data_IF_736421230537
#
_entry.id   IF_736421230537
#
_cell.length_a   1.000
_cell.length_b   1.000
_cell.length_c   1.000
_cell.angle_alpha   90.00
_cell.angle_beta   90.00
_cell.angle_gamma   90.00
#
_symmetry.space_group_name_H-M   'P 1'
#
loop_
_entity.id
_entity.type
_entity.pdbx_description
1 polymer ?
#
# COMPACT_ATOMS: atom_id res chain seq x y z
N UNK A 1 -5.35 33.06 2.19
CA UNK A 1 -6.66 31.89 2.29
C UNK A 1 -6.37 30.52 1.77
N UNK A 2 -5.95 30.14 2.93
CA UNK A 2 -6.02 28.54 2.96
C UNK A 2 -6.67 27.46 2.26
N UNK A 3 -6.62 27.37 1.26
CA UNK A 3 -8.02 26.13 0.39
C UNK A 3 -8.04 25.48 1.25
N UNK A 4 -9.15 24.99 1.86
CA UNK A 4 -9.99 23.89 2.52
C UNK A 4 -9.22 22.65 1.49
N UNK A 5 -8.82 22.03 1.69
CA UNK A 5 -8.60 20.97 -0.09
C UNK A 5 -9.42 19.64 0.64
N UNK A 6 -10.80 19.02 0.68
CA UNK A 6 -11.71 18.02 0.75
C UNK A 6 -10.54 17.14 0.82
N UNK A 7 -10.47 16.58 2.53
CA UNK A 7 -9.64 15.49 2.61
C UNK A 7 -10.24 14.29 2.45
N UNK A 8 -10.49 13.59 1.48
CA UNK A 8 -11.30 12.39 0.95
C UNK A 8 -11.35 11.68 1.64
N UNK A 9 -12.53 11.49 2.47
CA UNK A 9 -12.83 10.63 3.56
C UNK A 9 -13.22 8.91 2.90
N UNK A 10 -12.98 8.40 3.39
CA UNK A 10 -12.93 6.69 2.72
C UNK A 10 -11.97 6.00 1.82
N UNK A 11 -10.80 6.23 2.46
CA UNK A 11 -9.28 5.23 2.02
C UNK A 11 -9.05 4.71 3.16
N UNK A 12 -9.20 3.28 3.82
CA UNK A 12 -8.29 2.38 4.79
C UNK A 12 -7.08 2.07 3.84
N UNK A 13 -6.03 2.54 4.44
CA UNK A 13 -5.08 1.82 4.29
C UNK A 13 -3.69 1.35 5.30
N UNK A 14 -3.53 0.11 5.35
CA UNK A 14 -2.50 -0.53 6.36
C UNK A 14 -1.22 -1.16 5.61
N UNK A 15 -0.42 -0.20 5.95
CA UNK A 15 1.02 -0.60 5.49
C UNK A 15 2.02 -1.26 6.76
N UNK A 16 2.49 -2.44 6.59
CA UNK A 16 3.99 -2.88 7.46
C UNK A 16 5.11 -3.09 6.21
N UNK A 17 6.31 -3.21 7.11
CA UNK A 17 7.59 -2.95 6.68
C UNK A 17 8.13 -3.48 7.78
N UNK A 18 8.71 -5.01 7.14
CA UNK A 18 9.93 -5.93 8.15
C UNK A 18 11.10 -5.64 7.18
N UNK A 19 12.00 -5.24 7.89
CA UNK A 19 13.57 -5.25 7.88
C UNK A 19 14.27 -5.33 8.81
N UNK A 20 15.43 -6.44 8.56
CA UNK A 20 16.61 -7.00 8.42
C UNK A 20 17.78 -6.39 8.83
N UNK A 21 18.48 -6.62 9.83
CA UNK A 21 20.40 -5.77 9.97
C UNK A 21 21.15 -6.26 8.75
N UNK A 22 20.55 -7.58 8.51
CA UNK A 22 21.13 -8.12 7.19
C UNK A 22 21.21 -7.54 6.11
N UNK A 23 20.28 -6.68 5.81
CA UNK A 23 19.79 -5.70 4.49
C UNK A 23 18.85 -6.53 3.31
N UNK A 24 17.79 -7.50 4.08
CA UNK A 24 16.60 -7.86 3.90
C UNK A 24 15.22 -6.94 4.24
N UNK A 25 14.69 -6.82 3.41
CA UNK A 25 13.13 -5.54 3.63
C UNK A 25 12.22 -5.93 3.06
N UNK A 26 10.64 -6.01 3.67
CA UNK A 26 9.63 -6.98 2.81
C UNK A 26 8.59 -5.83 3.63
N UNK A 27 7.89 -4.81 2.46
CA UNK A 27 6.75 -4.19 2.63
C UNK A 27 5.32 -4.63 1.58
N UNK A 28 4.57 -4.44 2.62
CA UNK A 28 3.40 -5.00 2.46
C UNK A 28 2.50 -3.80 2.42
N UNK A 29 1.34 -3.78 1.58
CA UNK A 29 0.15 -2.38 1.58
C UNK A 29 -1.10 -3.36 1.21
N UNK A 30 -2.00 -2.73 2.01
CA UNK A 30 -3.41 -3.32 1.86
C UNK A 30 -4.53 -2.28 1.89
N UNK A 31 -5.24 -1.98 1.28
CA UNK A 31 -6.34 -1.00 0.92
C UNK A 31 -7.15 -1.26 0.48
N UNK A 32 -8.08 -0.54 1.06
CA UNK A 32 -10.38 -0.45 0.51
C UNK A 32 -10.68 0.99 0.66
N UNK A 33 -11.23 1.19 -0.60
CA UNK A 33 -12.03 2.08 -0.91
C UNK A 33 -13.65 1.98 -0.59
N UNK A 34 -14.02 2.47 -0.02
CA UNK A 34 -15.58 2.20 0.29
C UNK A 34 -16.53 3.11 -0.51
N UNK A 35 -16.38 4.24 -1.07
CA UNK A 35 -16.67 5.84 -0.88
C UNK A 35 -17.23 5.69 -2.59
N UNK A 36 -16.24 4.96 -3.26
CA UNK A 36 -16.85 5.09 -4.89
C UNK A 36 -16.61 3.74 -5.68
N UNK A 37 -16.82 2.62 -5.52
CA UNK A 37 -16.61 1.34 -6.18
C UNK A 37 -15.26 1.06 -6.97
N UNK A 38 -14.19 1.65 -6.14
CA UNK A 38 -13.19 1.44 -6.48
C UNK A 38 -12.26 0.51 -6.25
N UNK A 39 -12.50 -0.52 -5.67
CA UNK A 39 -12.07 -1.64 -5.07
C UNK A 39 -11.12 -1.60 -3.61
N UNK A 40 -10.49 -3.31 -3.59
CA UNK A 40 -9.66 -3.48 -2.67
C UNK A 40 -8.34 -3.68 -2.95
N UNK A 41 -7.13 -3.44 -2.83
CA UNK A 41 -6.21 -3.60 -3.26
C UNK A 41 -4.91 -4.33 -1.97
N UNK A 42 -3.75 -5.04 -2.56
CA UNK A 42 -2.73 -5.97 -2.03
C UNK A 42 -1.34 -5.51 -2.65
N UNK A 43 -0.58 -4.95 -2.24
CA UNK A 43 0.66 -5.17 -2.47
C UNK A 43 1.84 -5.88 -1.84
N UNK A 44 2.93 -6.42 -2.18
CA UNK A 44 3.70 -6.79 -1.08
C UNK A 44 5.34 -6.81 -2.12
N UNK A 45 6.24 -6.76 -1.80
CA UNK A 45 7.76 -6.34 -1.91
C UNK A 45 8.67 -6.70 -0.90
N UNK A 46 9.76 -8.04 -1.82
CA UNK A 46 10.58 -7.89 -0.89
C UNK A 46 11.85 -7.48 -1.93
N UNK A 47 12.94 -7.05 -0.71
CA UNK A 47 14.07 -6.41 -1.43
C UNK A 47 15.29 -6.88 -0.36
N UNK A 48 16.87 -7.45 -1.14
CA UNK A 48 17.55 -8.21 -0.44
C UNK A 48 18.80 -7.49 -1.47
N UNK A 49 19.72 -6.62 -0.54
CA UNK A 49 20.80 -5.99 -1.42
C UNK A 49 20.47 -5.11 -2.95
N UNK A 50 20.34 -5.95 -4.02
CA UNK A 50 20.04 -5.39 -5.30
C UNK A 50 19.12 -5.96 -5.91
N UNK A 51 18.74 -6.85 -5.25
CA UNK A 51 17.58 -7.75 -6.04
C UNK A 51 16.09 -7.04 -5.10
N UNK A 52 14.84 -6.89 -6.14
CA UNK A 52 13.65 -6.70 -5.71
C UNK A 52 12.66 -7.61 -6.50
N UNK A 53 11.72 -7.53 -5.67
CA UNK A 53 10.73 -8.45 -6.40
C UNK A 53 9.53 -8.04 -5.81
N UNK A 54 8.27 -8.29 -6.22
CA UNK A 54 6.82 -7.73 -5.91
C UNK A 54 5.46 -8.35 -6.61
N UNK A 55 4.86 -8.07 -5.99
CA UNK A 55 3.13 -8.71 -7.00
C UNK A 55 2.69 -7.86 -6.03
N UNK A 56 0.93 -7.28 -6.72
CA UNK A 56 0.39 -7.14 -5.95
C UNK A 56 -1.18 -7.45 -7.09
N UNK A 57 -2.20 -7.41 -5.84
CA UNK A 57 -3.97 -7.78 -6.66
C UNK A 57 -4.59 -6.68 -6.51
N UNK A 58 -5.19 -6.44 -7.29
CA UNK A 58 -6.34 -5.07 -7.59
C UNK A 58 -7.92 -6.16 -7.93
N UNK A 59 -8.71 -5.66 -6.33
CA UNK A 59 -9.90 -6.01 -7.18
C UNK A 59 -10.79 -5.31 -7.33
N UNK A 60 -11.44 -4.88 -8.26
CA UNK A 60 -12.40 -3.64 -8.47
C UNK A 60 -14.11 -4.55 -8.45
N UNK A 61 -14.86 -3.93 -7.99
CA UNK A 61 -16.57 -4.45 -7.86
C UNK A 61 -17.33 -3.14 -8.28
#
# INVERSE_FOLDING_TARGET
MLSDVPVRHGYAEITATVASGSGWRVRGEVGYRPTNHLGAFAFAEASSGTRMAGAGLRWLF
#
